data_IF_246760764455
#
_entry.id   IF_246760764455
#
_cell.length_a   1.000
_cell.length_b   1.000
_cell.length_c   1.000
_cell.angle_alpha   90.00
_cell.angle_beta   90.00
_cell.angle_gamma   90.00
#
_symmetry.space_group_name_H-M   'P 1'
#
loop_
_entity.id
_entity.type
_entity.pdbx_description
1 polymer ?
#
# COMPACT_ATOMS: atom_id res chain seq x y z
N UNK A 1 37.65 -16.81 42.33
CA UNK A 1 37.39 -16.53 43.84
C UNK A 1 35.98 -16.21 43.84
N UNK A 2 34.82 -16.75 43.82
CA UNK A 2 33.76 -16.25 43.79
C UNK A 2 32.90 -15.75 44.80
N UNK A 3 32.06 -14.31 44.59
CA UNK A 3 31.62 -14.10 45.54
C UNK A 3 29.71 -13.79 45.48
N UNK A 4 29.02 -14.61 46.07
CA UNK A 4 27.38 -14.93 46.13
C UNK A 4 27.30 -13.61 46.66
N UNK A 5 26.25 -12.92 46.67
CA UNK A 5 25.28 -12.68 47.20
C UNK A 5 23.86 -12.55 47.29
N UNK A 6 23.10 -12.90 48.51
CA UNK A 6 21.74 -13.41 48.29
C UNK A 6 20.76 -12.09 48.46
N UNK A 7 19.66 -12.18 48.62
CA UNK A 7 18.15 -12.40 48.50
C UNK A 7 18.05 -11.45 49.55
N UNK A 8 16.85 -10.02 49.05
CA UNK A 8 16.23 -9.92 49.76
C UNK A 8 14.80 -10.09 49.00
N UNK A 9 13.75 -10.92 49.25
CA UNK A 9 11.90 -11.16 48.67
C UNK A 9 11.22 -10.27 50.09
N UNK A 10 10.46 -9.41 49.59
CA UNK A 10 9.93 -8.64 50.28
C UNK A 10 8.41 -9.21 49.56
N UNK A 11 7.68 -9.56 50.31
CA UNK A 11 5.94 -9.56 50.16
C UNK A 11 5.13 -8.37 50.99
N UNK A 12 4.35 -7.81 50.23
CA UNK A 12 3.82 -7.14 50.96
C UNK A 12 2.01 -7.72 50.58
N UNK A 13 1.30 -8.21 51.63
CA UNK A 13 0.18 -8.58 51.43
C UNK A 13 -0.53 -6.72 51.83
N UNK A 14 -1.04 -6.34 51.11
CA UNK A 14 -2.28 -5.44 51.67
C UNK A 14 -3.62 -5.33 51.19
N UNK A 15 -4.73 -4.96 52.25
CA UNK A 15 -5.88 -5.26 52.32
C UNK A 15 -6.92 -4.37 51.11
N UNK A 16 -7.90 -5.38 50.67
CA UNK A 16 -9.99 -5.23 50.32
C UNK A 16 -9.60 -3.61 50.83
N UNK A 17 -9.98 -2.70 50.00
CA UNK A 17 -10.97 -1.50 50.22
C UNK A 17 -11.77 -1.34 48.57
N UNK A 18 -13.08 -2.03 49.21
CA UNK A 18 -14.12 -1.73 48.16
C UNK A 18 -14.82 -0.44 48.17
N UNK A 19 -15.23 0.07 47.45
CA UNK A 19 -15.61 1.73 47.08
C UNK A 19 -16.37 1.20 46.01
N UNK A 20 -17.72 1.23 46.17
CA UNK A 20 -18.68 1.04 45.09
C UNK A 20 -18.95 2.70 44.73
N UNK A 21 -18.73 3.10 43.69
CA UNK A 21 -19.84 3.79 43.09
C UNK A 21 -20.16 4.54 41.57
N UNK A 22 -21.26 4.19 41.45
CA UNK A 22 -21.90 4.85 40.12
C UNK A 22 -21.66 4.54 38.87
N UNK A 23 -22.22 3.32 38.04
CA UNK A 23 -22.01 3.33 36.48
C UNK A 23 -22.91 5.28 35.88
N UNK A 24 -22.37 5.26 35.61
CA UNK A 24 -22.81 6.40 34.11
C UNK A 24 -23.22 5.60 32.97
N UNK A 25 -24.26 5.76 32.72
CA UNK A 25 -25.22 5.29 32.04
C UNK A 25 -24.89 6.23 30.58
N UNK A 26 -24.13 5.52 29.71
CA UNK A 26 -24.02 6.17 28.26
C UNK A 26 -25.29 5.78 27.76
N UNK A 27 -25.98 6.95 27.39
CA UNK A 27 -27.36 7.33 26.89
C UNK A 27 -27.14 7.00 25.18
N UNK A 28 -27.26 5.78 24.81
CA UNK A 28 -26.87 5.69 22.89
C UNK A 28 -28.29 5.64 22.58
N UNK A 29 -28.15 6.67 21.83
CA UNK A 29 -29.08 6.86 20.90
C UNK A 29 -29.05 6.20 19.53
N UNK A 30 -29.44 4.95 19.84
CA UNK A 30 -29.68 4.23 18.54
C UNK A 30 -30.65 4.84 17.37
N UNK A 31 -29.45 4.85 16.27
CA UNK A 31 -30.51 5.92 14.93
C UNK A 31 -30.94 4.31 14.52
N UNK A 32 -32.46 4.26 14.00
CA UNK A 32 -33.24 3.22 13.74
C UNK A 32 -32.45 3.10 12.25
N UNK A 33 -32.43 1.32 11.70
CA UNK A 33 -32.07 0.84 10.24
C UNK A 33 -33.38 1.15 9.38
N UNK A 34 -32.80 1.99 8.87
CA UNK A 34 -33.50 2.38 7.00
C UNK A 34 -33.74 1.47 6.42
N UNK A 35 -34.30 0.39 6.54
CA UNK A 35 -34.91 -0.81 5.87
C UNK A 35 -35.43 0.03 4.35
N UNK A 36 -34.40 0.04 3.22
CA UNK A 36 -34.74 0.57 2.02
C UNK A 36 -34.82 -0.99 1.05
N UNK A 37 -35.50 -2.04 0.86
CA UNK A 37 -36.00 -3.14 0.43
C UNK A 37 -35.57 -2.68 -1.08
N UNK A 38 -34.16 -3.71 -1.58
CA UNK A 38 -34.12 -3.94 -3.28
C UNK A 38 -34.81 -4.97 -3.48
N UNK A 39 -35.60 -4.50 -4.89
CA UNK A 39 -36.31 -5.62 -5.41
C UNK A 39 -35.28 -6.89 -5.97
N UNK A 40 -35.74 -7.73 -5.98
CA UNK A 40 -35.30 -9.26 -6.27
C UNK A 40 -34.99 -9.14 -7.68
N UNK A 41 -34.04 -9.41 -8.48
CA UNK A 41 -33.46 -9.98 -9.87
C UNK A 41 -34.70 -11.19 -10.19
N UNK A 42 -35.86 -10.82 -11.30
CA UNK A 42 -36.75 -11.89 -11.26
C UNK A 42 -35.14 -13.08 -12.15
N UNK A 43 -35.62 -14.41 -11.96
CA UNK A 43 -34.32 -15.76 -12.41
C UNK A 43 -35.04 -15.70 -14.17
N UNK A 44 -33.64 -15.80 -14.50
CA UNK A 44 -33.51 -16.25 -15.90
C UNK A 44 -34.82 -17.66 -16.18
N UNK A 45 -36.17 -17.57 -16.98
CA UNK A 45 -36.60 -18.88 -17.22
C UNK A 45 -36.28 -19.13 -18.41
N UNK A 46 -35.64 -20.50 -17.95
CA UNK A 46 -35.46 -21.61 -19.38
C UNK A 46 -36.80 -22.07 -20.06
N UNK A 47 -36.29 -21.52 -21.02
CA UNK A 47 -37.74 -22.09 -22.82
C UNK A 47 -37.07 -23.16 -23.42
N UNK A 48 -37.36 -23.93 -23.41
CA UNK A 48 -36.99 -25.23 -24.28
C UNK A 48 -37.62 -25.40 -25.39
N UNK A 49 -37.76 -25.14 -26.63
CA UNK A 49 -37.81 -24.91 -27.99
C UNK A 49 -36.97 -26.21 -28.76
N UNK A 50 -38.47 -27.25 -28.79
CA UNK A 50 -38.48 -28.11 -29.59
C UNK A 50 -38.29 -27.94 -30.98
N UNK A 51 -37.62 -28.28 -32.09
CA UNK A 51 -37.45 -28.19 -33.06
C UNK A 51 -37.35 -29.94 -33.33
N UNK A 52 -38.64 -30.11 -34.72
CA UNK A 52 -38.57 -31.57 -34.98
C UNK A 52 -37.34 -31.76 -36.59
N UNK A 53 -36.96 -33.29 -36.63
CA UNK A 53 -36.30 -32.95 -37.59
C UNK A 53 -36.64 -33.85 -39.11
N UNK A 54 -35.89 -32.97 -40.04
CA UNK A 54 -35.85 -33.99 -41.23
C UNK A 54 -34.83 -33.03 -41.96
N UNK A 55 -34.11 -33.24 -42.64
CA UNK A 55 -33.16 -33.14 -44.03
C UNK A 55 -31.64 -34.39 -43.92
N UNK A 56 -31.83 -34.94 -45.12
CA UNK A 56 -30.82 -36.01 -45.66
C UNK A 56 -29.53 -35.09 -45.47
N UNK A 57 -28.33 -36.15 -45.57
CA UNK A 57 -27.12 -35.35 -45.25
C UNK A 57 -26.47 -35.36 -46.86
N UNK A 58 -25.83 -34.31 -46.77
CA UNK A 58 -25.25 -33.43 -48.15
C UNK A 58 -23.96 -33.55 -48.33
N UNK A 59 -22.83 -34.26 -49.05
CA UNK A 59 -21.89 -34.62 -48.65
C UNK A 59 -20.91 -33.46 -48.44
N UNK A 60 -19.71 -33.33 -47.14
CA UNK A 60 -19.04 -32.06 -46.92
C UNK A 60 -17.66 -32.84 -47.85
N UNK A 61 -16.85 -31.89 -48.62
CA UNK A 61 -15.71 -32.40 -49.34
C UNK A 61 -14.50 -32.06 -48.22
N UNK A 62 -14.16 -32.91 -47.78
CA UNK A 62 -12.57 -33.32 -46.69
C UNK A 62 -11.74 -31.97 -47.45
N UNK A 63 -11.17 -31.46 -45.81
CA UNK A 63 -10.60 -30.09 -46.00
C UNK A 63 -9.31 -30.69 -46.90
N UNK A 64 -8.68 -30.31 -48.09
CA UNK A 64 -7.29 -30.29 -48.17
C UNK A 64 -6.38 -29.68 -47.51
N UNK A 65 -5.33 -30.67 -47.15
CA UNK A 65 -3.97 -30.23 -46.40
C UNK A 65 -3.08 -29.35 -47.15
N UNK A 66 -2.92 -28.27 -46.50
CA UNK A 66 -2.02 -27.05 -47.10
C UNK A 66 -0.80 -27.05 -46.19
N UNK A 67 0.19 -27.64 -47.23
CA UNK A 67 1.36 -27.68 -45.94
C UNK A 67 2.11 -26.59 -45.38
N UNK A 68 2.16 -26.43 -44.08
CA UNK A 68 2.97 -25.27 -43.20
C UNK A 68 4.38 -24.79 -44.06
N UNK A 69 4.36 -23.19 -44.56
CA UNK A 69 5.58 -22.69 -44.63
C UNK A 69 7.02 -23.18 -43.31
N UNK A 70 7.66 -23.59 -43.67
CA UNK A 70 9.20 -24.01 -42.96
C UNK A 70 9.39 -22.46 -42.84
N UNK A 71 9.49 -21.05 -41.53
CA UNK A 71 10.32 -20.67 -41.36
C UNK A 71 11.67 -21.06 -41.04
N UNK A 72 12.03 -20.27 -41.98
CA UNK A 72 13.59 -20.55 -41.69
C UNK A 72 14.21 -19.46 -40.22
N UNK A 73 14.78 -19.53 -39.57
CA UNK A 73 15.31 -18.82 -38.63
C UNK A 73 16.21 -17.44 -39.00
N UNK A 74 15.85 -16.46 -39.29
CA UNK A 74 16.52 -15.63 -39.06
C UNK A 74 17.18 -14.63 -37.86
N UNK A 75 18.29 -14.56 -38.22
CA UNK A 75 19.37 -14.63 -37.07
C UNK A 75 18.82 -13.16 -36.45
N UNK A 76 18.75 -13.46 -35.55
CA UNK A 76 18.57 -12.51 -33.96
C UNK A 76 19.75 -11.64 -34.22
N UNK A 77 18.56 -9.83 -33.86
CA UNK A 77 19.62 -8.50 -34.18
C UNK A 77 20.55 -8.86 -32.67
N UNK A 78 21.67 -8.30 -32.67
CA UNK A 78 22.08 -8.20 -31.46
C UNK A 78 21.84 -6.83 -30.78
N UNK A 79 21.93 -7.45 -28.97
CA UNK A 79 21.05 -6.02 -28.50
C UNK A 79 21.77 -5.20 -28.54
N UNK A 80 21.24 -3.95 -28.94
CA UNK A 80 21.91 -2.61 -28.85
C UNK A 80 22.02 -2.31 -27.07
N UNK A 81 23.39 -1.61 -26.22
CA UNK A 81 23.53 -1.47 -25.52
C UNK A 81 22.96 -0.54 -25.21
N UNK A 82 22.12 -0.76 -24.06
CA UNK A 82 21.09 0.44 -23.23
C UNK A 82 22.01 1.47 -22.63
N UNK A 83 21.83 2.77 -23.36
CA UNK A 83 22.49 3.71 -22.48
C UNK A 83 22.42 3.90 -21.09
N UNK A 84 23.45 3.76 -20.74
CA UNK A 84 23.97 4.19 -18.95
C UNK A 84 23.25 5.57 -19.12
N UNK A 85 22.10 5.63 -17.96
CA UNK A 85 21.94 7.05 -17.59
C UNK A 85 22.80 7.76 -17.34
N UNK A 86 23.04 8.94 -17.45
CA UNK A 86 23.94 9.91 -17.41
C UNK A 86 23.45 10.21 -15.38
N UNK A 87 24.55 10.45 -14.43
CA UNK A 87 24.33 10.59 -12.90
C UNK A 87 23.64 12.09 -12.82
N UNK A 88 22.56 12.23 -12.26
CA UNK A 88 22.19 13.60 -11.76
C UNK A 88 23.12 14.56 -11.42
N UNK A 89 23.59 15.67 -11.86
CA UNK A 89 24.55 16.41 -11.45
C UNK A 89 24.35 16.84 -9.78
N UNK A 90 25.54 17.04 -9.10
CA UNK A 90 25.35 17.03 -7.35
C UNK A 90 24.90 18.50 -7.32
N UNK A 91 25.12 19.06 -8.08
CA UNK A 91 23.79 20.46 -7.68
C UNK A 91 22.62 19.94 -7.19
N UNK A 92 21.94 19.10 -7.70
CA UNK A 92 20.42 18.80 -7.18
C UNK A 92 20.40 18.06 -6.45
N UNK A 93 21.40 17.18 -5.95
CA UNK A 93 21.26 15.90 -4.61
C UNK A 93 21.79 16.89 -3.48
N UNK A 94 22.35 18.54 -3.77
CA UNK A 94 21.71 18.93 -2.10
C UNK A 94 20.70 19.66 -2.10
N UNK A 95 19.96 19.33 -0.87
CA UNK A 95 19.12 20.58 -0.89
C UNK A 95 19.66 21.77 -1.22
N UNK A 96 19.27 22.33 -2.33
CA UNK A 96 19.76 23.44 -2.58
C UNK A 96 20.18 24.77 -1.66
N UNK A 97 20.86 24.89 -0.81
CA UNK A 97 21.14 25.94 -0.27
C UNK A 97 20.13 26.78 0.84
N UNK A 98 19.09 26.03 1.28
CA UNK A 98 18.13 26.06 2.44
C UNK A 98 18.88 25.62 3.70
N UNK A 99 18.60 26.71 4.43
CA UNK A 99 19.02 26.26 6.07
C UNK A 99 17.81 25.72 6.78
N UNK A 100 17.35 24.20 6.99
CA UNK A 100 16.19 23.73 7.55
C UNK A 100 15.66 24.83 8.86
N UNK A 101 14.70 25.12 8.97
CA UNK A 101 14.33 25.92 10.19
C UNK A 101 14.05 24.49 11.17
N UNK A 102 15.40 23.79 11.87
CA UNK A 102 14.87 22.76 12.82
C UNK A 102 14.11 23.51 14.11
N UNK A 103 13.25 22.78 14.87
CA UNK A 103 12.74 23.30 16.20
C UNK A 103 14.03 22.72 16.94
N UNK A 104 14.51 23.16 18.46
CA UNK A 104 15.67 22.93 19.33
C UNK A 104 15.30 21.41 19.28
N UNK A 105 16.24 20.99 19.22
CA UNK A 105 17.24 19.54 19.31
C UNK A 105 16.97 18.48 18.25
N UNK A 106 16.42 19.21 17.31
CA UNK A 106 16.58 18.29 15.86
C UNK A 106 18.05 18.89 14.86
N UNK A 107 18.03 17.91 14.17
CA UNK A 107 19.16 17.64 13.29
C UNK A 107 18.90 17.49 12.38
N UNK A 108 19.31 17.97 10.68
CA UNK A 108 18.61 17.10 9.67
C UNK A 108 20.40 16.83 8.80
N UNK A 109 20.33 15.58 7.90
CA UNK A 109 21.85 15.70 7.62
C UNK A 109 21.48 14.38 5.87
N UNK A 110 22.32 14.51 5.01
CA UNK A 110 22.12 13.32 4.34
C UNK A 110 22.45 11.98 5.00
N UNK A 111 21.60 11.19 5.26
CA UNK A 111 21.64 9.79 6.13
C UNK A 111 22.14 8.63 4.68
N UNK A 112 21.11 8.75 3.55
CA UNK A 112 21.59 7.85 2.56
C UNK A 112 21.75 8.45 1.12
N UNK A 113 22.68 8.41 -0.12
CA UNK A 113 22.53 8.96 -1.33
C UNK A 113 22.01 7.70 -2.09
N UNK A 114 21.84 8.15 -3.09
CA UNK A 114 21.98 7.58 -4.43
C UNK A 114 20.40 6.37 -4.79
N UNK A 115 19.86 6.68 -4.10
CA UNK A 115 18.20 6.20 -4.04
C UNK A 115 17.50 6.89 -5.13
N UNK A 116 17.05 5.94 -5.96
CA UNK A 116 16.05 6.67 -7.53
C UNK A 116 14.65 6.85 -7.14
N UNK A 117 14.34 8.21 -7.00
CA UNK A 117 12.76 8.10 -7.05
C UNK A 117 12.12 7.13 -5.98
N UNK A 118 12.32 7.53 -4.54
CA UNK A 118 12.05 7.09 -3.46
C UNK A 118 10.15 7.73 -3.43
N UNK A 119 9.25 6.91 -3.36
CA UNK A 119 8.15 7.25 -3.02
C UNK A 119 7.88 6.80 -1.55
N UNK A 120 8.24 5.98 -1.09
CA UNK A 120 7.56 5.26 0.78
C UNK A 120 8.95 4.66 0.91
N UNK A 121 8.63 4.53 2.43
CA UNK A 121 9.52 3.46 3.14
C UNK A 121 8.63 3.20 4.74
N UNK A 122 9.34 2.04 5.08
CA UNK A 122 8.50 1.29 6.17
C UNK A 122 9.54 0.42 6.60
N UNK A 123 9.60 0.19 7.98
CA UNK A 123 10.30 -0.69 9.03
C UNK A 123 9.81 -1.62 9.33
N UNK A 124 10.92 -2.79 9.03
CA UNK A 124 10.27 -3.92 9.74
C UNK A 124 10.80 -4.59 10.97
N UNK A 125 9.76 -5.05 11.90
CA UNK A 125 10.17 -5.97 13.49
C UNK A 125 11.49 -6.14 13.75
N UNK A 126 12.85 -6.05 12.65
CA UNK A 126 14.21 -5.86 12.85
C UNK A 126 14.55 -4.49 13.26
N UNK A 127 13.83 -3.58 12.90
CA UNK A 127 14.31 -2.35 12.37
C UNK A 127 15.00 -2.21 11.27
N UNK A 128 14.91 -3.10 9.89
CA UNK A 128 15.46 -2.56 8.78
C UNK A 128 14.65 -1.82 7.97
N UNK A 129 15.10 -0.72 7.19
CA UNK A 129 14.28 -0.02 6.62
C UNK A 129 14.01 -0.28 5.04
N UNK A 130 12.56 -0.51 4.80
CA UNK A 130 12.75 -0.76 3.28
C UNK A 130 12.33 0.54 2.73
N UNK A 131 12.61 0.41 1.16
CA UNK A 131 12.43 2.09 0.65
C UNK A 131 12.04 1.74 -0.84
N UNK A 132 10.41 2.23 -0.94
CA UNK A 132 10.03 2.01 -2.52
C UNK A 132 10.38 2.46 -3.44
N UNK A 133 11.20 2.59 -4.41
CA UNK A 133 11.17 3.31 -5.80
C UNK A 133 10.27 3.23 -6.91
N UNK A 134 9.82 4.29 -7.48
CA UNK A 134 8.89 4.60 -7.95
C UNK A 134 9.45 3.76 -9.92
N UNK A 135 10.54 3.51 -10.23
CA UNK A 135 10.90 2.54 -10.96
C UNK A 135 10.56 0.98 -11.05
N UNK A 136 9.77 0.86 -9.40
CA UNK A 136 9.78 -0.64 -9.31
C UNK A 136 10.65 -1.46 -8.61
N UNK A 137 12.18 -0.86 -8.11
CA UNK A 137 12.74 -1.60 -6.94
C UNK A 137 12.66 -1.62 -5.84
N UNK A 138 12.32 -2.57 -4.69
CA UNK A 138 12.68 -2.31 -3.13
C UNK A 138 13.80 -2.75 -3.09
N UNK A 139 14.38 -1.80 -2.22
CA UNK A 139 15.82 -1.94 -1.13
C UNK A 139 15.65 -1.74 0.03
N UNK A 140 16.09 -2.34 0.68
CA UNK A 140 15.98 -2.61 2.03
C UNK A 140 17.81 -2.09 2.62
N UNK A 141 17.83 -1.40 4.06
CA UNK A 141 18.96 -0.73 4.56
C UNK A 141 18.83 -1.87 5.95
N UNK A 142 20.08 -2.63 6.05
CA UNK A 142 19.65 -3.80 6.94
C UNK A 142 20.56 -3.29 8.01
N UNK A 143 21.28 -1.91 8.28
CA UNK A 143 21.93 -1.32 9.46
C UNK A 143 20.93 0.09 9.96
N UNK A 144 19.97 -0.27 9.33
CA UNK A 144 18.97 1.25 9.24
C UNK A 144 18.82 2.06 10.85
N UNK A 145 19.19 0.83 11.73
CA UNK A 145 19.24 1.67 13.17
C UNK A 145 20.67 1.11 13.81
N UNK A 146 21.87 1.92 12.69
CA UNK A 146 23.21 1.70 13.65
C UNK A 146 23.32 3.45 14.26
N UNK A 147 22.70 4.37 13.61
CA UNK A 147 22.94 5.88 14.02
C UNK A 147 23.79 6.34 13.26
N UNK A 148 24.36 5.89 12.45
CA UNK A 148 25.12 6.08 11.34
C UNK A 148 24.77 5.87 9.89
N UNK A 149 25.46 6.33 8.72
CA UNK A 149 25.50 6.77 7.77
C UNK A 149 25.09 4.89 7.37
N UNK A 150 24.07 4.51 6.38
CA UNK A 150 23.99 2.96 6.02
C UNK A 150 25.29 1.91 5.13
N UNK A 151 25.78 1.05 5.48
CA UNK A 151 26.64 0.36 4.83
C UNK A 151 26.05 -0.91 4.04
N UNK A 152 24.97 -1.35 4.38
CA UNK A 152 24.68 -2.52 3.96
C UNK A 152 23.19 -2.09 3.46
N UNK A 153 23.02 -1.98 2.39
CA UNK A 153 22.07 -1.56 1.00
C UNK A 153 21.75 -2.70 0.06
N UNK A 154 20.44 -3.45 0.36
CA UNK A 154 20.69 -4.43 -0.87
C UNK A 154 19.19 -4.21 -1.41
N UNK A 155 19.14 -4.47 -2.53
CA UNK A 155 17.97 -4.54 -3.85
C UNK A 155 17.17 -6.06 -2.96
N UNK A 156 15.84 -5.97 -2.77
CA UNK A 156 15.20 -6.80 -2.07
C UNK A 156 14.33 -7.86 -2.94
N UNK A 157 13.60 -6.70 -4.28
CA UNK A 157 12.13 -6.86 -5.12
C UNK A 157 12.73 -5.89 -6.21
N UNK A 158 12.13 -6.38 -7.19
CA UNK A 158 12.16 -5.55 -8.44
C UNK A 158 10.95 -5.52 -9.22
N UNK A 159 10.31 -5.07 -10.74
CA UNK A 159 10.04 -5.33 -11.32
C UNK A 159 8.29 -5.26 -11.09
N UNK A 160 8.18 -4.50 -10.20
CA UNK A 160 6.95 -3.86 -9.43
C UNK A 160 6.48 -2.99 -10.19
N UNK A 161 5.21 -2.44 -10.89
CA UNK A 161 4.75 -1.58 -11.20
C UNK A 161 4.10 -0.07 -10.27
N UNK A 162 5.17 0.71 -10.54
CA UNK A 162 5.09 1.90 -9.77
C UNK A 162 4.23 1.96 -8.64
N UNK A 163 5.03 1.70 -7.60
CA UNK A 163 5.49 1.31 -6.01
C UNK A 163 5.07 2.62 -5.23
N UNK A 164 3.88 2.99 -5.34
CA UNK A 164 3.63 4.30 -4.20
C UNK A 164 3.61 4.35 -2.71
N UNK A 165 3.78 3.75 -1.98
CA UNK A 165 3.49 2.82 -0.32
C UNK A 165 3.89 1.98 0.05
N UNK A 166 3.84 2.27 1.29
CA UNK A 166 4.54 0.56 2.03
C UNK A 166 4.12 0.46 3.21
N UNK A 167 3.90 -0.51 3.76
CA UNK A 167 3.37 -0.65 5.08
C UNK A 167 3.78 -2.23 5.75
N UNK A 168 4.49 -2.57 6.48
CA UNK A 168 5.26 -3.59 7.15
C UNK A 168 4.50 -4.42 7.87
N UNK A 169 3.86 -5.45 8.01
CA UNK A 169 3.08 -6.53 8.73
C UNK A 169 3.42 -7.76 8.89
N UNK A 170 4.08 -8.56 9.78
CA UNK A 170 3.82 -10.15 10.35
C UNK A 170 4.90 -10.21 9.18
N UNK A 171 5.83 -10.01 9.01
CA UNK A 171 6.94 -10.81 7.92
C UNK A 171 6.42 -10.22 6.28
N UNK A 172 5.48 -9.79 5.85
CA UNK A 172 5.43 -9.47 4.78
C UNK A 172 5.27 -7.56 4.55
N UNK A 173 5.51 -7.57 3.35
CA UNK A 173 5.54 -5.99 3.11
C UNK A 173 3.83 -6.08 1.98
N UNK A 174 3.27 -4.90 2.25
CA UNK A 174 2.16 -4.59 2.01
C UNK A 174 2.55 -3.42 0.74
N UNK A 175 2.95 -3.28 -0.20
CA UNK A 175 3.41 -2.65 -1.48
C UNK A 175 1.98 -1.86 -2.23
N UNK A 176 1.87 -0.52 -1.86
CA UNK A 176 0.47 0.25 -2.52
C UNK A 176 1.27 0.66 -4.13
N UNK A 177 0.71 -0.17 -5.46
CA UNK A 177 0.66 0.28 -6.50
C UNK A 177 -0.47 1.11 -7.07
N UNK A 178 -0.35 1.82 -8.22
CA UNK A 178 -1.15 2.31 -8.55
C UNK A 178 -2.62 1.24 -9.17
N UNK A 179 -3.46 1.34 -8.17
CA UNK A 179 -4.85 0.29 -8.65
C UNK A 179 -4.87 -1.01 -7.79
N UNK A 180 -3.88 -1.39 -7.18
CA UNK A 180 -3.46 -2.45 -5.77
C UNK A 180 -3.11 -2.71 -5.23
N UNK A 181 -2.89 -3.46 -4.22
CA UNK A 181 -2.37 -3.68 -2.97
C UNK A 181 -1.46 -4.78 -3.44
N UNK A 182 -0.15 -5.38 -3.28
CA UNK A 182 0.63 -6.51 -3.62
C UNK A 182 1.50 -7.02 -2.04
N UNK A 183 0.67 -8.08 -1.35
CA UNK A 183 1.80 -8.50 -0.42
C UNK A 183 2.94 -9.77 -1.30
N UNK A 184 4.08 -8.91 -0.02
CA UNK A 184 5.13 -9.26 -0.75
C UNK A 184 5.74 -9.90 0.54
N UNK A 185 6.54 -11.33 0.12
CA UNK A 185 7.36 -11.98 1.09
C UNK A 185 8.67 -12.50 1.26
N UNK A 186 9.65 -12.67 2.16
CA UNK A 186 10.37 -14.04 1.57
C UNK A 186 10.15 -15.06 2.09
N UNK A 187 9.78 -16.24 1.13
CA UNK A 187 9.59 -17.61 1.87
C UNK A 187 10.42 -18.57 1.69
N UNK A 188 11.53 -18.04 1.20
CA UNK A 188 12.66 -19.00 1.62
C UNK A 188 13.84 -19.14 2.76
N UNK A 189 13.88 -17.50 2.98
CA UNK A 189 14.49 -16.87 4.54
C UNK A 189 15.74 -16.42 4.17
N UNK A 190 16.20 -16.78 3.07
CA UNK A 190 17.18 -15.82 1.76
C UNK A 190 17.29 -14.36 2.33
N UNK A 191 16.66 -13.58 2.39
CA UNK A 191 16.34 -12.31 3.06
C UNK A 191 16.07 -11.58 1.27
N UNK A 192 15.68 -12.43 0.10
CA UNK A 192 14.75 -11.57 -0.66
C UNK A 192 13.47 -11.65 -0.65
N UNK A 193 12.84 -10.68 -1.04
CA UNK A 193 11.24 -10.73 -1.20
C UNK A 193 11.22 -11.26 -2.70
N UNK A 194 10.38 -12.86 -2.75
CA UNK A 194 10.35 -13.03 -3.84
C UNK A 194 8.71 -14.11 -4.21
N UNK A 195 8.24 -14.06 -2.98
CA UNK A 195 6.69 -14.09 -3.31
C UNK A 195 6.00 -13.03 -2.91
N UNK A 196 4.89 -13.42 -4.21
CA UNK A 196 4.04 -11.65 -4.33
C UNK A 196 2.59 -12.11 -5.02
N UNK A 197 1.79 -11.45 -3.98
CA UNK A 197 0.68 -12.19 -3.77
C UNK A 197 -0.64 -10.57 -4.05
N UNK A 198 -1.03 -9.89 -4.79
CA UNK A 198 -2.14 -9.05 -5.08
C UNK A 198 -3.20 -8.84 -4.55
N UNK A 199 -3.42 -9.06 -3.38
CA UNK A 199 -4.52 -8.45 -1.85
C UNK A 199 -5.78 -8.15 -2.71
N UNK A 200 -5.77 -6.28 -3.09
CA UNK A 200 -6.25 -5.60 -3.33
C UNK A 200 -6.44 -5.43 -5.12
N UNK A 201 -6.98 -5.38 -5.87
CA UNK A 201 -6.82 -5.38 -7.44
C UNK A 201 -7.56 -4.49 -7.84
N UNK A 202 -9.04 -3.89 -7.52
CA UNK A 202 -10.00 -3.24 -7.70
C UNK A 202 -10.29 -1.70 -7.24
N UNK A 203 -8.68 -0.97 -6.78
CA UNK A 203 -8.92 0.30 -6.32
C UNK A 203 -9.77 1.28 -7.39
N UNK A 204 -10.18 1.93 -7.35
CA UNK A 204 -10.56 3.64 -8.30
C UNK A 204 -9.41 4.04 -8.46
N UNK A 205 -8.77 4.02 -10.30
CA UNK A 205 -7.58 5.38 -10.59
C UNK A 205 -8.20 6.22 -11.15
N UNK A 206 -9.50 6.99 -10.93
CA UNK A 206 -10.13 7.73 -11.52
C UNK A 206 -9.68 8.98 -12.75
N UNK A 207 -8.09 9.07 -12.37
CA UNK A 207 -7.75 10.51 -12.61
C UNK A 207 -6.16 10.65 -12.13
N UNK A 208 -6.45 12.15 -11.60
CA UNK A 208 -4.84 12.80 -11.48
C UNK A 208 -4.26 11.89 -9.99
N UNK A 209 -5.27 12.17 -9.11
CA UNK A 209 -4.87 11.05 -7.68
C UNK A 209 -4.68 9.32 -7.89
N UNK A 210 -3.92 9.07 -6.89
CA UNK A 210 -4.02 7.72 -7.05
C UNK A 210 -4.02 6.83 -5.28
N UNK A 211 -3.95 5.70 -5.20
CA UNK A 211 -3.59 5.19 -4.17
C UNK A 211 -2.43 5.23 -3.28
N UNK A 212 -2.51 5.58 -2.16
CA UNK A 212 -0.46 6.07 -1.56
C UNK A 212 -0.59 5.54 -0.49
N UNK A 213 0.39 5.84 0.29
CA UNK A 213 1.07 4.89 1.76
C UNK A 213 -0.22 4.37 2.52
N UNK A 214 -0.24 3.18 2.27
CA UNK A 214 -1.37 2.31 3.26
C UNK A 214 -0.89 1.87 4.47
N UNK A 215 -1.56 1.89 6.10
CA UNK A 215 -1.05 1.37 7.49
C UNK A 215 -2.25 0.34 7.14
N UNK A 216 -1.47 -0.28 8.57
CA UNK A 216 -2.31 -1.48 8.80
C UNK A 216 -2.55 -1.22 10.72
N UNK A 217 -3.32 -1.49 10.85
CA UNK A 217 -4.43 -0.90 12.20
C UNK A 217 -4.13 -1.98 13.33
N UNK A 218 -4.63 -1.51 14.71
CA UNK A 218 -4.09 -2.14 15.71
C UNK A 218 -4.99 -3.30 15.71
N UNK A 219 -6.27 -3.34 15.10
CA UNK A 219 -7.64 -4.10 14.81
C UNK A 219 -6.72 -5.13 13.62
N UNK A 220 -5.77 -4.80 13.31
CA UNK A 220 -5.11 -6.06 12.22
C UNK A 220 -6.01 -5.94 11.08
N UNK A 221 -6.22 -4.54 10.76
CA UNK A 221 -6.81 -3.87 9.12
C UNK A 221 -5.96 -3.39 8.00
N UNK A 222 -6.08 -3.53 6.72
CA UNK A 222 -5.35 -2.55 5.94
C UNK A 222 -6.07 -1.56 5.59
N UNK A 223 -5.54 -0.80 5.55
CA UNK A 223 -6.16 1.10 5.36
C UNK A 223 -5.60 1.73 4.64
N UNK A 224 -6.31 1.37 3.15
CA UNK A 224 -5.43 2.34 2.17
C UNK A 224 -6.07 3.63 1.61
N UNK A 225 -5.19 4.78 1.68
CA UNK A 225 -6.04 6.16 1.23
C UNK A 225 -5.92 6.42 -0.66
N UNK A 226 -7.14 6.68 -0.51
CA UNK A 226 -7.44 6.22 -2.06
C UNK A 226 -7.57 7.68 -2.86
N UNK A 227 -6.77 8.64 -3.60
CA UNK A 227 -7.14 9.99 -4.44
C UNK A 227 -8.14 10.27 -4.77
N UNK A 228 -8.91 11.59 -4.67
CA UNK A 228 -9.84 12.01 -5.61
C UNK A 228 -9.63 11.62 -7.33
N UNK A 229 -10.32 11.96 -8.07
CA UNK A 229 -10.44 12.07 -9.27
C UNK A 229 -9.92 13.24 -10.32
N UNK A 230 -10.06 14.35 -9.72
CA UNK A 230 -9.30 15.44 -9.66
C UNK A 230 -9.35 16.46 -8.68
N UNK A 231 -8.73 17.72 -8.95
CA UNK A 231 -8.38 18.83 -7.98
C UNK A 231 -10.02 19.03 -7.42
N UNK A 232 -11.20 19.35 -7.73
CA UNK A 232 -12.27 19.52 -7.45
C UNK A 232 -13.22 19.03 -8.28
N UNK A 233 -13.48 18.07 -7.93
CA UNK A 233 -15.05 17.03 -8.05
C UNK A 233 -16.03 16.52 -7.15
N UNK A 234 -17.08 15.95 -7.49
CA UNK A 234 -17.59 14.98 -6.87
C UNK A 234 -17.26 13.78 -7.81
N UNK A 235 -17.08 12.95 -6.44
CA UNK A 235 -16.95 11.64 -7.16
C UNK A 235 -17.76 10.49 -7.47
N UNK A 236 -17.24 9.84 -9.02
CA UNK A 236 -18.76 9.23 -8.91
C UNK A 236 -18.61 7.43 -8.36
N UNK A 237 -17.48 6.79 -7.88
CA UNK A 237 -17.13 5.94 -7.12
C UNK A 237 -16.75 6.63 -5.75
N UNK A 238 -17.37 6.15 -4.48
CA UNK A 238 -17.77 6.63 -2.93
C UNK A 238 -16.35 6.02 -2.32
N UNK A 239 -15.60 5.16 -3.06
CA UNK A 239 -14.01 5.19 -2.38
C UNK A 239 -13.21 5.98 -3.20
N UNK A 240 -13.72 6.84 -3.56
CA UNK A 240 -12.11 7.88 -3.91
C UNK A 240 -12.49 9.12 -3.23
N UNK A 241 -11.20 9.92 -2.85
CA UNK A 241 -11.66 10.60 -1.98
C UNK A 241 -11.63 10.51 -0.31
N UNK A 242 -10.91 9.20 -0.19
CA UNK A 242 -11.66 8.22 1.03
C UNK A 242 -10.19 7.62 1.33
N UNK A 243 -10.58 7.45 3.06
CA UNK A 243 -9.40 6.21 3.51
C UNK A 243 -10.67 4.63 3.53
N UNK A 244 -10.00 3.84 2.37
CA UNK A 244 -11.11 2.39 2.58
C UNK A 244 -10.37 1.43 3.39
N UNK A 245 -10.49 0.76 4.07
CA UNK A 245 -10.11 -0.90 4.53
C UNK A 245 -10.68 -2.01 4.48
N UNK A 246 -9.99 -2.63 4.46
CA UNK A 246 -9.60 -4.35 4.07
C UNK A 246 -9.70 -4.69 5.12
N UNK A 247 -9.83 -6.41 5.41
CA UNK A 247 -9.14 -7.33 6.12
C UNK A 247 -8.00 -7.44 5.12
N UNK A 248 -6.81 -8.06 5.66
CA UNK A 248 -5.19 -8.29 5.31
C UNK A 248 -5.08 -9.39 3.94
N UNK A 249 -5.88 -9.60 3.82
CA UNK A 249 -6.33 -10.55 2.48
C UNK A 249 -6.79 -10.08 1.50
N UNK A 250 -7.52 -8.86 1.46
CA UNK A 250 -8.21 -7.48 0.78
C UNK A 250 -9.95 -8.03 0.96
N UNK A 251 -10.26 -8.54 1.28
CA UNK A 251 -11.82 -9.13 1.68
C UNK A 251 -12.16 -7.83 3.05
N UNK A 252 -13.44 -7.87 2.71
CA UNK A 252 -14.39 -7.01 3.98
C UNK A 252 -14.38 -5.56 3.58
N UNK A 253 -13.75 -4.90 2.29
CA UNK A 253 -14.16 -3.56 1.96
C UNK A 253 -14.89 -2.59 2.44
N UNK A 254 -14.87 -1.98 3.06
CA UNK A 254 -15.30 -0.82 3.79
C UNK A 254 -15.15 0.77 3.36
N UNK A 255 -15.64 1.23 3.44
CA UNK A 255 -15.15 3.16 3.24
C UNK A 255 -14.98 3.58 4.96
N UNK A 256 -13.64 3.63 5.00
CA UNK A 256 -13.50 4.33 6.78
C UNK A 256 -13.58 5.87 6.68
N UNK A 257 -13.27 6.57 5.70
CA UNK A 257 -14.00 7.79 6.04
C UNK A 257 -13.66 8.27 4.70
N UNK A 258 -14.26 9.43 4.38
CA UNK A 258 -14.20 10.38 3.36
C UNK A 258 -14.70 11.92 3.60
N UNK A 259 -14.06 12.73 2.13
CA UNK A 259 -14.17 14.06 2.20
C UNK A 259 -12.66 14.19 2.40
N UNK A 260 -11.89 13.81 1.52
CA UNK A 260 -10.52 14.00 1.54
C UNK A 260 -10.26 14.09 -0.27
N UNK A 261 -8.91 14.43 -0.36
CA UNK A 261 -8.58 14.85 -1.90
C UNK A 261 -7.38 14.33 -2.06
N UNK A 262 -6.21 14.21 -1.78
CA UNK A 262 -4.78 13.75 -2.18
C UNK A 262 -4.07 13.31 -0.92
N UNK A 263 -5.00 12.26 -0.31
CA UNK A 263 -4.33 11.75 0.82
C UNK A 263 -2.83 10.88 0.44
N UNK A 264 -1.86 11.03 1.38
CA UNK A 264 -0.59 10.78 0.86
C UNK A 264 -0.10 9.63 1.88
N UNK A 265 0.08 9.86 3.11
CA UNK A 265 0.23 8.89 4.45
C UNK A 265 -0.50 8.64 5.22
N UNK A 266 -1.16 7.64 5.38
CA UNK A 266 -1.17 6.97 6.57
C UNK A 266 -0.94 6.78 8.03
N UNK A 267 -1.14 7.07 9.16
CA UNK A 267 -0.07 6.53 10.46
C UNK A 267 -1.19 6.03 11.26
N UNK A 268 -0.84 5.24 12.18
CA UNK A 268 -1.74 4.70 13.39
C UNK A 268 -0.83 5.47 14.84
N UNK A 269 -1.09 6.07 15.68
CA UNK A 269 -0.69 6.71 16.85
C UNK A 269 -0.34 5.94 17.28
N UNK A 270 1.00 5.00 18.29
CA UNK A 270 1.45 3.64 18.73
C UNK A 270 0.74 3.48 19.85
N UNK A 271 0.06 4.33 20.99
CA UNK A 271 -0.21 4.22 22.09
C UNK A 271 -1.80 4.59 22.13
N UNK A 272 -2.71 5.12 21.19
CA UNK A 272 -3.91 5.17 21.79
C UNK A 272 -4.74 4.84 20.63
N UNK A 273 -4.17 4.22 19.18
CA UNK A 273 -4.44 4.04 18.04
C UNK A 273 -5.20 4.98 17.22
N UNK A 274 -5.00 6.54 17.61
CA UNK A 274 -5.80 7.41 16.57
C UNK A 274 -4.98 7.33 15.37
N UNK A 275 -5.97 7.40 14.15
CA UNK A 275 -5.36 7.59 12.69
C UNK A 275 -5.40 8.50 12.22
N UNK A 276 -3.97 9.01 11.19
CA UNK A 276 -3.40 10.20 11.15
C UNK A 276 -3.41 10.44 9.80
N UNK A 277 -3.72 11.00 9.44
CA UNK A 277 -3.54 11.30 7.57
C UNK A 277 -3.25 12.31 7.20
N UNK A 278 -2.02 12.54 6.13
CA UNK A 278 -1.48 13.53 5.27
C UNK A 278 -2.06 14.20 4.33
N UNK A 279 -2.96 14.80 3.91
CA UNK A 279 -3.97 15.10 2.73
C UNK A 279 -3.75 16.33 1.93
N UNK A 280 -3.10 16.40 0.48
CA UNK A 280 -3.26 17.69 -0.22
C UNK A 280 -4.43 18.23 -0.20
N UNK A 281 -4.93 19.08 0.13
CA UNK A 281 -6.21 19.86 -0.45
C UNK A 281 -6.35 20.69 -1.45
N UNK A 282 -6.97 20.83 -1.90
CA UNK A 282 -7.35 21.52 -3.31
C UNK A 282 -6.32 22.76 -3.13
N UNK A 283 -6.23 22.97 -4.68
CA UNK A 283 -5.15 23.81 -4.74
C UNK A 283 -6.30 25.23 -4.61
N UNK A 284 -5.07 27.07 -4.39
CA UNK A 284 -5.65 27.76 -4.74
C UNK A 284 -6.35 28.27 -3.68
N UNK A 285 -6.93 27.78 -2.50
CA UNK A 285 -7.94 27.51 -1.10
C UNK A 285 -6.36 28.73 0.09
N UNK A 286 -5.03 28.40 -0.78
CA UNK A 286 -4.17 29.31 0.56
C UNK A 286 -4.25 30.71 0.18
N UNK A 287 -3.53 31.81 1.49
CA UNK A 287 -3.44 32.70 1.39
C UNK A 287 -2.44 33.20 -0.45
N UNK A 288 -2.95 33.81 -0.60
CA UNK A 288 -2.15 34.31 -2.12
C UNK A 288 -0.79 34.23 -2.34
N UNK A 289 -0.28 33.97 -3.17
CA UNK A 289 1.08 33.34 -3.43
C UNK A 289 1.67 34.77 -3.44
N UNK A 290 2.59 35.16 -2.78
CA UNK A 290 3.87 36.11 -2.62
C UNK A 290 3.90 36.59 -3.88
N UNK A 291 3.55 37.73 -4.83
CA UNK A 291 3.78 37.83 -6.05
C UNK A 291 5.02 38.54 -5.58
N UNK A 292 6.27 37.93 -6.61
CA UNK A 292 8.13 38.48 -6.67
C UNK A 292 7.38 39.81 -6.96
#
# INVERSE_FOLDING_TARGET
>A
MNKVWCRNLIFIVGALLMIACAQDEATTTAFPPSSTEIPATPAASTATTQLNPTSAPTDIPQPTVVPTPTIRPTAQPTPTPVPRPTPLPDDLLQPAGADLNLPEGFKAEVWLEGIRFPTAFAFDDQNRLYIANELGDLVRVNDANSGEPPTDVVTVSSGIEVPLGLAFYDGALYVSSRGEITRITDEDGDGELDSSKTTVNDIPVPGNHQNNGPAIGPDGKLYVPIGSSCDACGEEDVRSASVTRFDLDGSNQEVFARGLRNVYQLAFHPEDGTLWAADNGRDERGMPCPRS
#
